data_IF_874811760529
#
_entry.id   IF_874811760529
#
_cell.length_a   1.000
_cell.length_b   1.000
_cell.length_c   1.000
_cell.angle_alpha   90.00
_cell.angle_beta   90.00
_cell.angle_gamma   90.00
#
_symmetry.space_group_name_H-M   'P 1'
#
loop_
_entity.id
_entity.type
_entity.pdbx_description
1 polymer ?
#
# COMPACT_ATOMS: atom_id res chain seq x y z
N UNK A 1 18.73 60.48 22.93
CA UNK A 1 17.48 60.53 23.06
C UNK A 1 16.91 59.81 22.11
N UNK A 2 17.11 58.26 21.48
CA UNK A 2 16.03 57.51 20.75
C UNK A 2 14.84 57.41 20.77
N UNK A 3 14.17 57.43 19.70
CA UNK A 3 12.57 57.41 19.52
C UNK A 3 12.76 55.43 19.35
N UNK A 4 11.62 55.37 19.65
CA UNK A 4 11.14 53.68 19.48
C UNK A 4 9.98 53.99 18.37
N UNK A 5 10.59 52.85 17.44
CA UNK A 5 10.19 52.28 15.91
C UNK A 5 9.35 51.36 16.81
N UNK A 6 7.85 51.24 16.89
CA UNK A 6 6.34 49.60 16.99
C UNK A 6 6.83 49.57 15.40
N UNK A 7 7.62 48.72 15.06
CA UNK A 7 7.30 48.01 13.40
C UNK A 7 6.54 46.83 14.10
N UNK A 8 5.41 46.80 13.42
CA UNK A 8 4.03 46.00 13.69
C UNK A 8 4.03 45.25 12.24
N UNK A 9 5.23 43.91 12.39
CA UNK A 9 4.80 43.10 11.24
C UNK A 9 3.87 42.14 11.48
N UNK A 10 2.55 42.20 11.04
CA UNK A 10 1.68 41.70 10.76
C UNK A 10 2.10 39.84 9.82
N UNK A 11 2.93 39.41 10.49
CA UNK A 11 3.00 38.13 9.14
C UNK A 11 1.98 36.95 10.36
N UNK A 12 0.57 36.79 10.30
CA UNK A 12 0.28 35.66 10.63
C UNK A 12 -0.77 34.75 9.95
N UNK A 13 -0.51 34.20 9.29
CA UNK A 13 -0.81 32.68 9.32
C UNK A 13 -1.69 32.63 8.76
N UNK A 14 -2.06 32.82 7.05
CA UNK A 14 -2.93 31.71 6.54
C UNK A 14 -2.84 30.14 6.68
N UNK A 15 -3.63 29.81 7.39
CA UNK A 15 -3.96 28.42 7.73
C UNK A 15 -4.66 27.52 6.16
N UNK A 16 -3.27 26.94 5.80
CA UNK A 16 -3.67 25.98 4.68
C UNK A 16 -4.69 24.95 4.95
N UNK A 17 -5.90 25.38 5.75
CA UNK A 17 -6.88 24.64 5.65
C UNK A 17 -7.53 24.03 4.17
N UNK A 18 -7.36 22.54 4.04
CA UNK A 18 -8.28 22.00 3.07
C UNK A 18 -7.30 21.70 1.78
N UNK A 19 -6.46 21.17 2.32
CA UNK A 19 -5.93 19.89 1.10
C UNK A 19 -6.73 18.96 0.88
N UNK A 20 -7.48 18.76 -0.30
CA UNK A 20 -8.69 17.18 -0.27
C UNK A 20 -7.74 16.18 0.43
N UNK A 21 -6.81 15.84 0.20
CA UNK A 21 -5.61 14.79 0.71
C UNK A 21 -6.00 14.29 2.21
N UNK A 22 -5.92 15.80 2.94
CA UNK A 22 -6.24 15.44 4.51
C UNK A 22 -7.77 15.14 5.03
N UNK A 23 -7.89 15.49 3.96
CA UNK A 23 -9.84 15.48 4.53
C UNK A 23 -10.15 13.78 4.34
N UNK A 24 -9.74 13.35 3.06
CA UNK A 24 -9.26 11.94 2.73
C UNK A 24 -8.74 11.14 3.84
N UNK A 25 -7.89 11.32 4.31
CA UNK A 25 -7.16 11.02 5.19
C UNK A 25 -8.20 10.52 6.49
N UNK A 26 -8.69 11.37 7.18
CA UNK A 26 -9.44 11.71 8.18
C UNK A 26 -10.56 10.46 8.42
N UNK A 27 -11.45 10.74 7.24
CA UNK A 27 -12.55 9.50 6.78
C UNK A 27 -11.88 8.53 7.07
N UNK A 28 -10.94 8.56 6.51
CA UNK A 28 -9.96 6.66 6.37
C UNK A 28 -9.86 6.22 8.03
N UNK A 29 -9.17 6.71 8.88
CA UNK A 29 -8.81 6.46 9.91
C UNK A 29 -10.03 6.32 10.73
N UNK A 30 -11.29 7.41 10.84
CA UNK A 30 -12.47 6.95 11.12
C UNK A 30 -13.68 5.81 10.81
N UNK A 31 -13.10 5.57 9.83
CA UNK A 31 -13.62 4.41 8.68
C UNK A 31 -12.86 3.40 9.47
N UNK A 32 -11.66 3.08 9.64
CA UNK A 32 -11.06 2.18 10.30
C UNK A 32 -11.43 1.77 11.99
N UNK A 33 -11.23 2.72 12.97
CA UNK A 33 -11.27 2.93 14.08
C UNK A 33 -12.46 2.04 14.35
N UNK A 34 -13.93 2.65 13.40
CA UNK A 34 -15.50 2.30 13.41
C UNK A 34 -15.71 0.48 13.10
N UNK A 35 -14.63 0.38 12.19
CA UNK A 35 -15.04 -1.10 11.39
C UNK A 35 -14.03 -1.82 11.86
N UNK A 36 -12.99 -1.87 13.18
CA UNK A 36 -12.72 -2.77 14.05
C UNK A 36 -13.10 -2.64 15.45
N UNK A 37 -13.65 -1.54 15.45
CA UNK A 37 -14.62 -1.05 16.63
C UNK A 37 -13.87 -1.35 18.11
N UNK A 38 -12.68 -2.29 18.29
CA UNK A 38 -12.52 -2.04 19.87
C UNK A 38 -11.95 -0.83 20.81
N UNK A 39 -11.64 0.18 19.82
CA UNK A 39 -10.83 1.41 20.30
C UNK A 39 -11.86 2.83 21.35
N UNK A 40 -13.64 2.01 21.09
CA UNK A 40 -14.27 3.54 21.79
C UNK A 40 -15.83 2.72 22.39
N UNK A 41 -15.68 1.53 23.11
CA UNK A 41 -16.73 1.00 23.71
C UNK A 41 -18.04 1.13 23.30
N UNK A 42 -18.11 1.45 21.86
CA UNK A 42 -19.11 1.18 20.88
C UNK A 42 -19.57 0.09 20.09
N UNK A 43 -20.47 -0.17 20.18
CA UNK A 43 -21.07 -1.40 19.44
C UNK A 43 -21.10 -1.49 18.05
N UNK A 44 -20.72 -0.32 17.59
CA UNK A 44 -20.58 -0.46 16.01
C UNK A 44 -19.23 -1.70 15.56
N UNK A 45 -19.61 -2.85 14.94
CA UNK A 45 -18.83 -2.91 14.29
C UNK A 45 -18.84 -3.34 12.55
N UNK A 46 -18.44 -2.55 11.33
CA UNK A 46 -18.34 -2.79 10.27
C UNK A 46 -17.47 -4.27 9.91
N UNK A 47 -18.30 -5.07 9.26
CA UNK A 47 -17.75 -6.58 8.82
C UNK A 47 -16.96 -6.40 8.06
N UNK A 48 -17.85 -5.36 7.11
CA UNK A 48 -17.48 -5.19 5.58
C UNK A 48 -17.25 -3.45 5.68
N UNK A 49 -15.75 -3.22 5.13
CA UNK A 49 -15.60 -1.59 4.85
C UNK A 49 -14.54 -1.62 3.64
N UNK A 50 -13.96 -0.79 2.92
CA UNK A 50 -12.62 -0.68 2.18
C UNK A 50 -12.53 0.85 2.26
N UNK A 51 -11.53 1.28 2.96
CA UNK A 51 -10.91 3.14 2.55
C UNK A 51 -10.31 2.84 0.94
N UNK A 52 -10.93 4.14 0.68
CA UNK A 52 -10.66 4.90 -0.47
C UNK A 52 -8.43 4.32 -1.01
N UNK A 53 -8.39 4.66 -2.11
CA UNK A 53 -6.94 4.51 -2.60
C UNK A 53 -5.76 5.87 -1.72
N UNK A 54 -4.92 5.07 -1.10
CA UNK A 54 -4.27 6.26 -0.31
C UNK A 54 -2.85 5.90 -0.35
N UNK A 55 -1.85 6.63 -0.23
CA UNK A 55 -0.45 6.35 -0.23
C UNK A 55 -0.14 5.71 0.80
N UNK A 56 1.40 4.44 0.09
CA UNK A 56 1.98 3.44 0.84
C UNK A 56 2.08 4.11 2.57
N UNK A 57 2.54 5.48 2.95
CA UNK A 57 2.71 6.38 3.98
C UNK A 57 1.44 6.03 4.50
N UNK A 58 0.23 6.59 4.08
CA UNK A 58 -0.98 6.78 4.58
C UNK A 58 -1.40 5.36 5.23
N UNK A 59 -1.34 4.00 4.23
CA UNK A 59 -1.77 2.72 4.82
C UNK A 59 -1.09 2.24 6.08
N UNK A 60 0.35 2.81 6.15
CA UNK A 60 0.91 2.14 7.13
C UNK A 60 0.34 3.00 8.57
N UNK A 61 -0.12 4.55 8.37
CA UNK A 61 -0.55 5.01 9.38
C UNK A 61 -2.13 4.42 10.13
N UNK A 62 -3.03 3.80 8.57
CA UNK A 62 -3.91 2.87 8.92
C UNK A 62 -4.05 1.93 9.50
N UNK A 63 -3.25 1.16 9.06
CA UNK A 63 -2.82 -0.56 9.26
C UNK A 63 -2.00 -0.71 11.13
N UNK A 64 -1.73 0.49 11.33
CA UNK A 64 -1.28 0.61 12.84
C UNK A 64 -2.25 1.05 13.81
N UNK A 65 -3.38 1.27 12.90
CA UNK A 65 -4.85 1.97 14.03
C UNK A 65 -5.37 0.31 14.38
N UNK A 66 -5.22 -0.36 14.00
CA UNK A 66 -5.49 -2.36 14.13
C UNK A 66 -4.02 -2.88 14.78
N UNK A 67 -3.76 -2.88 16.16
CA UNK A 67 -2.74 -3.57 17.15
C UNK A 67 -2.63 -5.00 16.18
N UNK A 68 -3.71 -5.56 16.56
CA UNK A 68 -3.50 -6.99 16.15
C UNK A 68 -5.05 -7.61 15.85
N UNK A 69 -4.95 -8.25 14.84
CA UNK A 69 -6.27 -9.52 14.37
C UNK A 69 -5.82 -10.86 14.45
N UNK A 70 -6.37 -11.65 15.01
CA UNK A 70 -5.95 -13.17 14.51
C UNK A 70 -4.53 -12.71 14.44
N UNK A 71 -4.09 -13.68 12.94
CA UNK A 71 -1.78 -13.05 12.82
C UNK A 71 -2.16 -12.17 12.47
N UNK A 72 -2.90 -10.92 11.93
CA UNK A 72 -2.98 -9.96 11.87
C UNK A 72 -1.70 -9.24 12.64
N UNK A 73 -0.91 -8.37 12.93
CA UNK A 73 -0.19 -7.62 13.74
C UNK A 73 0.15 -5.88 12.86
N UNK A 74 -0.12 -5.27 13.36
CA UNK A 74 -0.23 -3.87 12.41
C UNK A 74 1.04 -3.27 12.47
N UNK A 75 1.59 -3.45 13.58
CA UNK A 75 3.13 -2.77 12.97
C UNK A 75 3.77 -3.61 12.35
N UNK A 76 3.73 -4.80 12.20
CA UNK A 76 4.73 -5.85 11.21
C UNK A 76 4.07 -5.18 9.94
N UNK A 77 3.37 -5.37 9.57
CA UNK A 77 2.55 -5.32 8.65
C UNK A 77 2.50 -3.91 7.72
N UNK A 78 2.78 -2.61 8.49
CA UNK A 78 2.73 -1.72 8.80
C UNK A 78 4.12 -1.30 8.12
N UNK A 79 5.54 -2.07 8.40
CA UNK A 79 6.65 -2.41 8.22
C UNK A 79 7.02 -3.05 7.32
N UNK A 80 6.37 -3.72 7.17
CA UNK A 80 6.33 -4.30 5.60
C UNK A 80 5.91 -3.80 4.25
N UNK A 81 4.83 -3.10 4.45
CA UNK A 81 4.38 -2.23 3.69
C UNK A 81 5.39 -0.88 3.39
N UNK A 82 6.43 -0.15 3.73
CA UNK A 82 7.62 0.50 4.31
C UNK A 82 8.49 0.48 2.45
N UNK A 83 8.52 -0.78 2.17
CA UNK A 83 9.37 -1.66 0.91
C UNK A 83 8.47 -0.94 -0.28
N UNK A 84 7.51 -0.92 -0.26
CA UNK A 84 6.88 -0.78 -1.54
C UNK A 84 6.72 0.49 -1.96
N UNK A 85 7.05 1.65 -0.72
CA UNK A 85 7.09 2.94 -1.29
C UNK A 85 7.29 3.33 -2.36
N UNK A 86 6.89 4.42 -3.37
CA UNK A 86 6.81 4.43 -4.76
C UNK A 86 7.08 3.44 -5.55
N UNK A 87 6.62 2.18 -5.51
CA UNK A 87 6.67 1.25 -6.05
C UNK A 87 5.32 0.48 -7.16
N UNK A 88 4.42 0.74 -5.88
CA UNK A 88 2.95 0.55 -6.02
C UNK A 88 2.23 1.85 -6.18
N UNK A 89 0.96 1.72 -7.38
CA UNK A 89 0.30 2.89 -7.13
C UNK A 89 -0.44 3.63 -5.92
N UNK A 90 -1.00 2.68 -4.74
CA UNK A 90 -2.07 2.85 -3.70
C UNK A 90 -2.32 1.81 -3.49
N UNK A 91 -2.77 1.81 -2.21
CA UNK A 91 -3.03 0.58 -1.08
C UNK A 91 -4.69 0.52 -1.06
N UNK A 92 -5.26 0.00 -0.12
CA UNK A 92 -6.91 0.00 0.06
C UNK A 92 -6.52 -0.59 1.59
N UNK A 93 -7.42 -0.59 2.38
CA UNK A 93 -7.23 -1.50 3.61
C UNK A 93 -8.38 -1.34 4.41
N UNK A 94 -9.25 -2.33 4.69
CA UNK A 94 -10.28 -2.51 5.29
C UNK A 94 -10.81 -4.15 5.65
N UNK A 95 -11.83 -4.31 5.74
CA UNK A 95 -12.47 -5.48 6.43
C UNK A 95 -13.17 -6.59 5.39
N UNK A 96 -13.42 -7.41 5.51
CA UNK A 96 -14.23 -8.54 4.88
C UNK A 96 -14.67 -9.60 5.77
N UNK A 97 -14.72 -9.30 6.86
CA UNK A 97 -14.74 -10.58 8.09
C UNK A 97 -13.32 -10.41 8.76
N UNK A 98 -12.51 -10.44 8.13
CA UNK A 98 -11.05 -10.32 8.36
C UNK A 98 -10.17 -9.10 7.93
N UNK A 99 -9.17 -8.62 8.15
CA UNK A 99 -8.25 -7.55 7.91
C UNK A 99 -8.15 -8.00 6.37
N UNK A 100 -8.35 -7.06 5.44
CA UNK A 100 -8.01 -6.68 3.95
C UNK A 100 -7.20 -5.94 3.55
N UNK A 101 -5.87 -6.22 2.95
CA UNK A 101 -4.88 -5.35 2.42
C UNK A 101 -4.84 -5.41 0.81
N UNK A 102 -5.82 -4.84 -0.02
CA UNK A 102 -4.94 -4.49 -1.43
C UNK A 102 -4.16 -3.77 -2.24
N UNK A 103 -3.19 -4.38 -2.57
CA UNK A 103 -2.26 -3.41 -3.11
C UNK A 103 -2.05 -3.27 -4.79
N UNK A 104 -2.52 -1.91 -4.99
CA UNK A 104 -2.74 -1.54 -6.69
C UNK A 104 -1.04 -1.45 -7.28
N UNK A 105 -0.92 -2.24 -8.47
CA UNK A 105 -0.01 -2.20 -9.28
C UNK A 105 0.27 -1.12 -9.86
N UNK A 106 1.25 -0.35 -9.94
CA UNK A 106 1.63 0.85 -11.18
C UNK A 106 0.90 1.05 -12.33
N UNK A 107 0.40 1.40 -13.15
CA UNK A 107 -0.28 1.60 -14.36
C UNK A 107 1.27 2.62 -15.40
N UNK A 108 1.71 1.20 -15.69
CA UNK A 108 3.25 1.90 -17.04
C UNK A 108 2.45 2.37 -17.99
N UNK A 109 2.07 3.52 -18.13
CA UNK A 109 1.97 3.82 -19.84
C UNK A 109 3.34 3.19 -20.35
N UNK A 110 3.21 2.50 -21.31
CA UNK A 110 4.20 2.25 -22.04
C UNK A 110 4.89 3.98 -22.95
N UNK A 111 5.87 3.95 -22.31
CA UNK A 111 6.46 5.77 -22.87
C UNK A 111 7.35 6.48 -22.08
N UNK A 112 6.98 6.83 -20.67
CA UNK A 112 7.60 7.53 -19.63
C UNK A 112 8.60 6.83 -19.27
N UNK A 113 9.68 6.39 -19.98
CA UNK A 113 11.12 5.75 -18.79
C UNK A 113 11.57 6.44 -17.88
N UNK A 114 11.52 5.86 -16.78
CA UNK A 114 12.70 6.20 -15.68
C UNK A 114 13.36 6.95 -16.68
N UNK A 115 14.45 7.90 -15.93
CA UNK A 115 15.60 8.14 -16.89
C UNK A 115 16.49 7.11 -16.12
N UNK A 116 16.82 6.37 -17.22
CA UNK A 116 18.38 5.30 -17.42
C UNK A 116 19.21 6.48 -16.37
N UNK A 117 19.68 6.22 -15.13
CA UNK A 117 20.88 6.41 -14.77
C UNK A 117 21.90 5.56 -15.45
N UNK A 118 22.81 6.58 -16.12
CA UNK A 118 23.77 5.87 -17.17
C UNK A 118 24.87 6.02 -16.05
N UNK A 119 24.62 4.75 -15.42
CA UNK A 119 26.09 4.58 -14.75
C UNK A 119 25.89 3.43 -14.75
N UNK A 120 26.87 2.84 -15.97
CA UNK A 120 27.19 1.22 -16.25
C UNK A 120 28.09 0.79 -15.35
N UNK A 121 27.80 -0.09 -14.69
CA UNK A 121 28.79 -1.54 -14.50
C UNK A 121 28.09 -3.23 -15.44
N UNK A 122 28.46 -3.22 -16.25
CA UNK A 122 28.28 -5.01 -16.43
C UNK A 122 28.21 -5.86 -15.52
N UNK A 123 27.68 -6.82 -14.63
CA UNK A 123 28.19 -7.70 -14.14
C UNK A 123 27.13 -9.07 -15.62
N UNK A 124 27.66 -9.87 -16.07
CA UNK A 124 27.39 -10.86 -16.81
C UNK A 124 27.33 -11.83 -16.08
N UNK A 125 26.44 -12.56 -15.60
CA UNK A 125 26.07 -13.98 -14.97
C UNK A 125 24.91 -14.34 -14.20
N UNK A 126 23.69 -13.92 -14.90
CA UNK A 126 22.46 -14.80 -14.54
C UNK A 126 21.34 -14.77 -15.12
N UNK A 127 21.47 -15.61 -16.48
CA UNK A 127 20.48 -16.64 -17.06
C UNK A 127 19.70 -17.31 -16.23
N UNK A 128 19.02 -16.98 -15.22
CA UNK A 128 18.10 -17.74 -15.00
C UNK A 128 16.92 -17.42 -15.34
N UNK A 129 16.52 -18.68 -15.78
CA UNK A 129 14.98 -19.21 -16.82
C UNK A 129 13.74 -18.15 -16.26
N UNK A 130 13.35 -17.67 -16.94
CA UNK A 130 11.51 -17.04 -16.70
C UNK A 130 10.92 -18.16 -16.07
N UNK A 131 11.03 -19.22 -17.08
CA UNK A 131 9.74 -19.99 -16.43
C UNK A 131 10.02 -20.71 -15.38
N UNK A 132 11.52 -20.57 -14.40
CA UNK A 132 11.15 -20.90 -13.02
C UNK A 132 10.41 -20.06 -12.16
N UNK A 133 10.28 -18.94 -11.96
CA UNK A 133 9.31 -18.07 -11.86
C UNK A 133 8.23 -17.90 -11.54
N UNK A 134 7.60 -18.85 -12.38
CA UNK A 134 6.12 -19.27 -12.54
C UNK A 134 5.48 -20.72 -11.77
N UNK A 135 6.01 -20.74 -10.62
CA UNK A 135 5.98 -22.17 -9.81
C UNK A 135 4.74 -21.39 -8.69
N UNK A 136 3.04 -21.49 -9.08
CA UNK A 136 2.18 -20.85 -7.40
C UNK A 136 0.84 -20.28 -9.00
N UNK A 137 1.20 -20.09 -10.27
CA UNK A 137 -0.01 -19.38 -11.16
C UNK A 137 -0.98 -20.50 -11.31
N UNK A 138 -1.85 -20.37 -11.27
CA UNK A 138 -3.32 -21.58 -11.47
C UNK A 138 -3.29 -22.02 -13.09
N UNK A 139 -3.60 -22.93 -13.46
CA UNK A 139 -3.67 -22.86 -15.07
C UNK A 139 -4.89 -21.96 -15.57
N UNK A 140 -5.61 -21.45 -15.18
CA UNK A 140 -6.54 -20.45 -14.80
C UNK A 140 -6.09 -18.80 -15.41
N UNK A 141 -4.74 -18.42 -15.04
CA UNK A 141 -4.01 -17.49 -15.10
C UNK A 141 -3.20 -17.32 -16.59
N UNK A 142 -2.69 -18.69 -16.81
CA UNK A 142 -1.96 -19.13 -18.20
C UNK A 142 -2.79 -19.19 -19.32
N UNK A 143 -4.21 -19.19 -19.30
CA UNK A 143 -5.34 -19.68 -20.60
C UNK A 143 -5.70 -18.11 -20.42
N UNK A 144 -5.50 -17.12 -19.92
CA UNK A 144 -6.08 -15.58 -19.98
C UNK A 144 -4.52 -15.04 -20.23
N UNK A 145 -4.26 -15.13 -21.63
CA UNK A 145 -2.93 -14.48 -22.10
C UNK A 145 -2.91 -13.10 -22.32
N UNK A 146 -2.52 -12.45 -20.88
CA UNK A 146 -1.56 -11.41 -21.09
C UNK A 146 -0.70 -11.68 -20.14
N UNK A 147 0.51 -11.80 -20.64
CA UNK A 147 1.86 -11.65 -20.23
C UNK A 147 2.28 -10.72 -18.87
N UNK A 148 2.17 -11.24 -18.04
CA UNK A 148 2.60 -10.29 -16.67
C UNK A 148 4.12 -9.72 -17.48
N UNK A 149 4.10 -8.37 -17.03
CA UNK A 149 5.55 -7.70 -17.63
C UNK A 149 6.24 -8.11 -16.43
N UNK A 150 7.41 -8.68 -16.73
CA UNK A 150 8.84 -9.16 -15.81
C UNK A 150 8.70 -8.20 -14.55
N UNK A 151 8.59 -6.85 -14.48
CA UNK A 151 8.35 -6.16 -13.52
C UNK A 151 7.60 -6.45 -12.67
N UNK A 152 5.91 -6.14 -12.75
CA UNK A 152 5.31 -7.01 -12.78
C UNK A 152 5.10 -8.21 -11.57
N UNK A 153 5.74 -9.63 -12.48
CA UNK A 153 6.44 -10.52 -11.49
C UNK A 153 7.17 -10.97 -10.91
N UNK A 154 8.08 -9.77 -10.98
CA UNK A 154 8.68 -9.56 -9.38
C UNK A 154 8.39 -9.08 -8.34
N UNK A 155 7.46 -8.06 -8.58
CA UNK A 155 6.68 -6.69 -7.60
C UNK A 155 5.95 -8.13 -6.82
N UNK A 156 5.08 -8.63 -7.46
CA UNK A 156 4.29 -9.75 -6.76
C UNK A 156 4.35 -10.77 -6.16
N UNK A 157 6.18 -11.56 -6.41
CA UNK A 157 6.65 -12.50 -6.04
C UNK A 157 7.33 -12.12 -4.95
N UNK A 158 7.44 -10.60 -5.08
CA UNK A 158 8.43 -10.43 -3.67
C UNK A 158 7.11 -9.69 -2.10
N UNK A 159 6.30 -9.00 -3.08
CA UNK A 159 5.02 -9.39 -1.85
C UNK A 159 4.45 -10.40 -1.87
N UNK A 160 4.47 -11.62 -2.27
CA UNK A 160 4.17 -12.54 -1.68
C UNK A 160 5.00 -13.50 -1.09
N UNK A 161 6.55 -13.26 -1.25
CA UNK A 161 7.50 -13.42 0.00
C UNK A 161 7.50 -13.11 0.88
N UNK A 162 7.14 -11.68 1.22
CA UNK A 162 6.55 -10.71 2.47
C UNK A 162 5.50 -11.61 3.30
N UNK A 163 4.16 -11.52 2.02
CA UNK A 163 3.06 -11.69 2.83
C UNK A 163 2.66 -13.16 3.34
N UNK A 164 3.00 -13.94 2.95
CA UNK A 164 2.61 -15.12 2.66
C UNK A 164 3.73 -15.84 3.61
N UNK A 165 5.11 -15.57 3.58
CA UNK A 165 6.55 -16.04 4.10
C UNK A 165 7.12 -15.72 5.56
N UNK A 166 6.54 -14.22 5.64
CA UNK A 166 6.93 -13.03 6.83
C UNK A 166 6.01 -12.86 7.72
N UNK A 167 5.09 -12.84 7.53
CA UNK A 167 3.78 -11.73 7.56
C UNK A 167 2.59 -12.67 8.34
N UNK A 168 2.94 -13.99 7.33
CA UNK A 168 1.91 -15.02 7.51
C UNK A 168 0.26 -14.72 7.38
N UNK A 169 0.26 -13.85 6.08
CA UNK A 169 -1.39 -13.78 5.82
C UNK A 169 -1.90 -14.93 5.56
N UNK A 170 -3.15 -15.45 5.37
CA UNK A 170 -3.89 -16.74 5.38
C UNK A 170 -4.17 -16.59 3.85
N UNK A 171 -4.14 -15.47 3.26
CA UNK A 171 -4.84 -15.57 1.89
C UNK A 171 -3.75 -14.63 1.03
N UNK A 172 -3.44 -14.75 -0.27
CA UNK A 172 -2.64 -14.02 -1.33
C UNK A 172 -3.27 -14.12 -2.47
N UNK A 173 -3.81 -13.36 -3.37
CA UNK A 173 -4.78 -13.77 -4.69
C UNK A 173 -4.22 -12.30 -5.58
N UNK A 174 -3.35 -12.35 -6.71
CA UNK A 174 -3.04 -12.02 -7.63
C UNK A 174 -4.31 -11.42 -8.88
N UNK A 175 -5.07 -10.32 -9.39
CA UNK A 175 -5.42 -10.17 -10.07
C UNK A 175 -4.76 -9.43 -11.48
N UNK A 176 -4.28 -10.05 -12.96
CA UNK A 176 -3.88 -9.28 -13.45
C UNK A 176 -4.79 -8.53 -14.17
N UNK A 177 -6.25 -8.86 -14.48
CA UNK A 177 -7.22 -7.94 -15.13
C UNK A 177 -7.17 -6.60 -13.97
N UNK A 178 -6.99 -6.41 -12.83
CA UNK A 178 -7.35 -5.72 -12.18
C UNK A 178 -6.16 -4.95 -12.15
N UNK A 179 -5.18 -5.25 -12.32
CA UNK A 179 -3.81 -5.38 -11.50
C UNK A 179 -3.27 -5.05 -10.04
N UNK A 180 -3.53 -5.73 -9.06
CA UNK A 180 -3.93 -5.33 -7.44
C UNK A 180 -3.59 -6.93 -7.17
N UNK A 181 -3.17 -6.95 -6.19
CA UNK A 181 -2.89 -7.83 -4.89
C UNK A 181 -3.68 -7.42 -3.53
N UNK A 182 -4.30 -8.99 -3.36
CA UNK A 182 -4.88 -8.67 -2.23
C UNK A 182 -4.78 -9.25 -1.31
N UNK A 183 -4.47 -9.45 -0.51
CA UNK A 183 -3.90 -10.22 1.30
C UNK A 183 -5.06 -10.28 2.31
N UNK A 184 -4.82 -10.93 2.23
CA UNK A 184 -6.34 -11.56 3.83
C UNK A 184 -5.08 -12.37 5.05
N UNK A 185 -5.98 -12.02 6.19
CA UNK A 185 -5.39 -12.93 7.64
C UNK A 185 -6.94 -13.14 8.21
N UNK A 186 -7.32 -14.59 7.82
CA UNK A 186 -8.30 -15.21 8.35
C UNK A 186 -8.16 -16.01 9.81
#
# INVERSE_FOLDING_TARGET
MVPLIFLVAAGAQAQEKDSPQQEYMHDAIEMVKLGYGEYHGTHLRMSHFMTEEVTVAQAQALVRLVPSYNAFVGDLVATGLARFDGRVRGVRFGRRGSPVLEILLPHTQPGNGFPADKTGQETAGARRSADDLLIGFSKDDVREGKALRVQDALLVAELRQMFEGRLLADGFAYSARLRKVVVRWD
#
